data_IF_695992387818
#
_entry.id   IF_695992387818
#
_cell.length_a   1.000
_cell.length_b   1.000
_cell.length_c   1.000
_cell.angle_alpha   90.00
_cell.angle_beta   90.00
_cell.angle_gamma   90.00
#
_symmetry.space_group_name_H-M   'P 1'
#
loop_
_entity.id
_entity.type
_entity.pdbx_description
1 polymer ?
#
# COMPACT_ATOMS: atom_id res chain seq x y z
N UNK A 1 6.51 -4.48 -3.33
CA UNK A 1 4.73 -5.31 -2.64
C UNK A 1 4.93 -5.35 -1.03
N UNK A 2 3.58 -4.23 -0.43
CA UNK A 2 3.54 -4.31 0.90
C UNK A 2 3.29 -5.79 1.50
N UNK A 3 3.43 -6.22 2.64
CA UNK A 3 2.52 -7.40 3.14
C UNK A 3 1.89 -6.90 4.62
N UNK A 4 1.45 -7.91 5.10
CA UNK A 4 0.98 -9.05 4.57
C UNK A 4 -0.13 -9.48 3.96
N UNK A 5 -1.18 -8.70 3.79
CA UNK A 5 -2.11 -8.62 3.19
C UNK A 5 -1.76 -8.14 1.85
N UNK A 6 -1.36 -8.74 1.18
CA UNK A 6 -0.65 -8.76 0.01
C UNK A 6 -1.43 -8.58 -1.51
N UNK A 7 -2.29 -10.14 -1.33
CA UNK A 7 -3.08 -10.92 -2.37
C UNK A 7 -4.62 -10.03 -2.08
N UNK A 8 -4.81 -9.56 -1.03
CA UNK A 8 -6.11 -8.98 -0.85
C UNK A 8 -6.19 -7.79 -1.57
N UNK A 9 -5.27 -6.95 -1.10
CA UNK A 9 -4.78 -5.33 -1.46
C UNK A 9 -4.50 -5.30 -3.57
N UNK A 10 -4.29 -6.52 -3.55
CA UNK A 10 -4.10 -6.67 -5.06
C UNK A 10 -5.05 -6.77 -5.97
N UNK A 11 -5.89 -8.20 -5.39
CA UNK A 11 -7.14 -8.62 -5.95
C UNK A 11 -7.99 -7.49 -5.78
N UNK A 12 -8.33 -6.41 -5.17
CA UNK A 12 -9.05 -4.75 -4.96
C UNK A 12 -8.58 -4.14 -6.10
N UNK A 13 -7.43 -4.06 -6.17
CA UNK A 13 -7.13 -2.78 -7.14
C UNK A 13 -7.18 -3.61 -8.34
N UNK A 14 -6.58 -4.70 -8.92
CA UNK A 14 -6.86 -5.37 -10.50
C UNK A 14 -8.22 -5.60 -10.36
N UNK A 15 -9.66 -5.34 -10.36
CA UNK A 15 -10.70 -5.70 -10.30
C UNK A 15 -11.16 -6.96 -10.12
N UNK A 16 -10.25 -8.09 -9.40
CA UNK A 16 -10.52 -8.98 -9.34
C UNK A 16 -11.81 -9.54 -8.38
N UNK A 17 -11.83 -8.78 -7.49
CA UNK A 17 -12.93 -8.57 -6.64
C UNK A 17 -13.35 -7.27 -5.89
N UNK A 18 -14.40 -7.21 -5.77
CA UNK A 18 -15.22 -5.64 -4.95
C UNK A 18 -14.79 -5.06 -4.05
N UNK A 19 -14.41 -5.90 -2.88
CA UNK A 19 -13.96 -5.64 -1.68
C UNK A 19 -12.74 -7.15 -1.23
N UNK A 20 -12.09 -7.12 -0.35
CA UNK A 20 -11.78 -8.16 -0.05
C UNK A 20 -11.26 -7.56 2.12
N UNK A 21 -11.21 -8.99 2.64
CA UNK A 21 -10.13 -8.65 4.18
C UNK A 21 -9.12 -9.00 4.11
N UNK A 22 -8.41 -8.03 5.34
CA UNK A 22 -7.56 -8.69 5.37
C UNK A 22 -7.13 -8.27 7.07
N UNK A 23 -5.73 -8.91 7.71
CA UNK A 23 -5.12 -8.80 8.38
C UNK A 23 -3.94 -7.35 9.01
N UNK A 24 -4.44 -7.39 10.30
CA UNK A 24 -3.26 -5.99 10.74
C UNK A 24 -2.56 -6.22 12.11
N UNK A 25 -1.56 -6.43 12.61
CA UNK A 25 -0.90 -6.71 13.53
C UNK A 25 -0.22 -5.35 13.45
N UNK A 26 0.60 -4.84 12.63
CA UNK A 26 1.67 -4.00 12.33
C UNK A 26 1.28 -3.73 11.13
N UNK A 27 1.19 -2.37 10.34
CA UNK A 27 0.98 -1.98 8.63
C UNK A 27 0.08 -3.23 7.94
N UNK A 28 -0.21 -4.02 8.07
CA UNK A 28 -0.43 -4.98 7.35
C UNK A 28 -1.55 -5.12 6.51
N UNK A 29 -2.82 -3.81 6.95
CA UNK A 29 -4.08 -3.92 5.63
C UNK A 29 -3.54 -1.87 5.22
N UNK A 30 -2.86 -1.41 6.42
CA UNK A 30 -3.24 0.23 5.47
C UNK A 30 -1.56 0.17 4.29
N UNK A 31 -0.69 -0.09 5.07
CA UNK A 31 1.00 -0.22 3.96
C UNK A 31 0.28 -1.03 2.93
N UNK A 32 -0.31 -2.38 2.58
CA UNK A 32 -0.91 -2.90 1.43
C UNK A 32 -1.59 -1.99 0.54
N UNK A 33 -2.67 -1.52 0.79
CA UNK A 33 -3.66 -0.66 0.54
C UNK A 33 -2.97 0.33 0.05
N UNK A 34 -2.05 1.37 0.48
CA UNK A 34 -1.59 2.36 -0.01
C UNK A 34 -0.41 2.08 -0.90
N UNK A 35 0.53 1.12 -0.83
CA UNK A 35 0.86 0.85 -2.42
C UNK A 35 0.38 0.19 -3.39
N UNK A 36 -0.76 -0.23 -3.11
CA UNK A 36 -2.03 -0.53 -4.27
C UNK A 36 -2.64 0.22 -4.55
N UNK A 37 -2.72 1.51 -4.49
CA UNK A 37 -3.40 2.62 -4.36
C UNK A 37 -4.89 2.01 -4.12
N UNK A 38 -5.90 1.37 -3.31
CA UNK A 38 -6.66 1.20 -2.70
C UNK A 38 -7.22 2.00 -1.29
N UNK A 39 -8.45 1.73 -0.93
CA UNK A 39 -8.80 1.93 0.49
C UNK A 39 -8.66 0.72 1.34
N UNK A 40 -7.97 0.83 2.56
CA UNK A 40 -7.62 -0.13 3.27
C UNK A 40 -7.89 0.58 4.97
N UNK A 41 -9.10 -0.09 5.74
CA UNK A 41 -9.72 0.26 7.30
C UNK A 41 -8.78 -1.18 7.94
N UNK A 42 -8.23 -0.65 8.68
CA UNK A 42 -7.92 -1.09 10.23
C UNK A 42 -8.65 -0.84 11.35
N UNK A 43 -9.82 -1.22 11.92
CA UNK A 43 -10.25 -1.11 12.50
C UNK A 43 -9.96 -1.09 14.34
N UNK A 44 -10.54 -0.42 15.09
CA UNK A 44 -10.08 -0.44 16.55
C UNK A 44 -10.12 -2.02 16.74
N UNK A 45 -8.78 -2.42 17.53
CA UNK A 45 -9.10 -4.32 17.83
C UNK A 45 -9.71 -3.97 19.01
N UNK A 46 -10.41 -5.26 18.42
CA UNK A 46 -11.57 -5.69 19.45
C UNK A 46 -12.96 -5.36 18.54
N UNK A 47 -12.93 -4.32 17.59
CA UNK A 47 -14.38 -3.60 16.78
C UNK A 47 -14.31 -5.28 16.20
N UNK A 48 -13.82 -5.81 15.05
CA UNK A 48 -14.35 -6.93 14.33
C UNK A 48 -13.57 -8.47 15.10
N UNK A 49 -14.10 -9.25 15.60
CA UNK A 49 -13.88 -10.66 15.64
C UNK A 49 -12.77 -11.45 14.95
N UNK A 50 -11.42 -11.72 15.58
CA UNK A 50 -10.48 -12.18 15.43
C UNK A 50 -10.41 -13.88 15.52
N UNK A 51 -11.21 -14.12 15.90
CA UNK A 51 -11.83 -15.64 16.17
C UNK A 51 -11.78 -16.41 14.97
N UNK A 52 -11.04 -17.65 14.85
CA UNK A 52 -10.56 -18.20 13.55
C UNK A 52 -9.83 -17.63 12.06
N UNK A 53 -8.72 -16.64 13.09
CA UNK A 53 -7.95 -15.71 12.48
C UNK A 53 -6.14 -16.66 12.70
N UNK A 54 -5.57 -17.26 11.82
CA UNK A 54 -4.49 -17.20 12.46
C UNK A 54 -3.59 -16.28 13.07
N UNK A 55 -3.09 -16.00 14.47
CA UNK A 55 -2.94 -14.80 15.39
C UNK A 55 -1.54 -14.61 15.38
N UNK A 56 -1.31 -13.37 15.45
CA UNK A 56 0.29 -12.82 15.89
C UNK A 56 0.25 -12.25 17.21
N UNK A 57 -0.19 -11.08 17.27
CA UNK A 57 -0.94 -9.83 18.54
C UNK A 57 -2.21 -10.08 19.60
N UNK A 58 -2.50 -10.29 20.40
CA UNK A 58 -3.42 -10.20 21.20
C UNK A 58 -4.29 -8.77 21.34
N UNK A 59 -3.18 -7.64 20.93
CA UNK A 59 -3.26 -6.57 21.38
C UNK A 59 -3.18 -5.61 20.67
N UNK A 60 -2.65 -5.40 19.17
CA UNK A 60 -3.02 -5.59 17.58
C UNK A 60 -3.41 -5.85 16.82
N UNK A 61 -3.51 -7.28 16.69
CA UNK A 61 -4.23 -7.87 15.48
C UNK A 61 -5.87 -7.58 15.49
N UNK A 62 -6.16 -7.15 13.93
CA UNK A 62 -7.62 -6.40 13.76
C UNK A 62 -7.47 -7.15 12.26
N UNK A 63 -9.07 -7.53 11.99
CA UNK A 63 -9.62 -7.92 10.31
C UNK A 63 -10.22 -6.34 9.89
N UNK A 64 -9.75 -6.08 8.93
CA UNK A 64 -10.11 -5.15 8.47
C UNK A 64 -10.70 -5.47 6.74
N UNK A 65 -11.21 -4.31 6.30
CA UNK A 65 -11.49 -4.19 5.08
C UNK A 65 -10.74 -3.73 3.91
N UNK A 66 -10.72 -4.23 2.42
CA UNK A 66 -10.54 -3.27 1.66
C UNK A 66 -11.39 -3.21 0.40
N UNK A 67 -11.61 -1.96 -0.11
CA UNK A 67 -12.13 -1.27 -1.08
C UNK A 67 -11.38 -0.72 -2.45
N UNK A 68 -11.98 -0.24 -3.58
CA UNK A 68 -11.57 0.56 -4.50
C UNK A 68 -11.87 2.23 -4.03
N UNK A 69 -12.88 2.17 -3.54
CA UNK A 69 -13.58 3.06 -2.47
C UNK A 69 -13.60 2.97 -1.01
N UNK A 70 -13.94 4.08 0.03
CA UNK A 70 -14.38 4.18 1.26
C UNK A 70 -15.84 3.64 1.20
N UNK A 71 -16.58 3.50 0.41
CA UNK A 71 -18.03 3.08 0.32
C UNK A 71 -18.19 1.39 0.50
N UNK A 72 -17.25 1.15 -0.23
CA UNK A 72 -16.88 -0.39 -0.36
C UNK A 72 -16.04 -1.14 0.62
N UNK A 73 -15.32 -0.52 1.34
CA UNK A 73 -14.50 -0.62 2.01
C UNK A 73 -15.06 -0.81 3.70
N UNK A 74 -16.36 0.38 3.75
CA UNK A 74 -16.70 0.77 4.56
C UNK A 74 -18.34 -0.08 5.16
N UNK A 75 -18.67 -1.01 3.62
CA UNK A 75 -19.54 -1.97 3.55
C UNK A 75 -19.04 -3.31 3.59
N UNK A 76 -17.58 -3.74 3.73
CA UNK A 76 -16.92 -4.47 3.58
C UNK A 76 -16.85 -4.69 5.63
N UNK A 77 -16.54 -3.29 6.04
CA UNK A 77 -16.20 -3.35 7.49
C UNK A 77 -17.45 -3.59 8.16
N UNK A 78 -18.91 -2.97 7.45
CA UNK A 78 -19.73 -3.52 8.40
C UNK A 78 -20.19 -5.28 8.47
N UNK A 79 -20.01 -6.08 7.29
CA UNK A 79 -20.41 -7.29 7.09
C UNK A 79 -19.52 -8.10 8.51
N UNK A 80 -18.59 -7.56 8.99
CA UNK A 80 -17.64 -8.46 10.42
C UNK A 80 -17.59 -7.83 11.10
N UNK A 81 -17.84 -6.54 11.72
CA UNK A 81 -18.10 -5.77 12.64
C UNK A 81 -19.74 -7.01 13.40
N UNK A 82 -18.86 -6.73 15.06
CA UNK A 82 -19.88 -7.45 16.14
C UNK A 82 -19.47 -7.78 17.06
N UNK A 83 -19.90 -8.19 18.13
CA UNK A 83 -19.47 -9.10 19.20
C UNK A 83 -19.46 -10.69 18.92
N UNK A 84 -18.30 -11.45 19.40
CA UNK A 84 -18.16 -12.81 18.65
C UNK A 84 -17.71 -13.20 20.76
N UNK A 85 -18.36 -14.42 20.87
CA UNK A 85 -17.86 -14.37 22.65
C UNK A 85 -16.52 -15.49 22.47
N UNK A 86 -16.03 -15.81 21.27
CA UNK A 86 -14.86 -16.90 21.00
C UNK A 86 -14.09 -15.81 20.79
N UNK A 87 -14.01 -14.34 20.69
CA UNK A 87 -13.51 -13.20 20.61
C UNK A 87 -13.69 -11.91 22.11
N UNK A 88 -13.07 -12.41 23.46
CA UNK A 88 -13.37 -11.30 24.40
C UNK A 88 -13.19 -9.84 24.13
N UNK A 89 -12.16 -9.74 23.21
CA UNK A 89 -11.80 -8.48 22.79
C UNK A 89 -12.92 -7.61 22.66
N UNK A 90 -14.03 -8.10 21.85
CA UNK A 90 -15.36 -7.71 21.15
C UNK A 90 -16.57 -7.63 22.02
N UNK A 91 -16.58 -7.89 23.24
CA UNK A 91 -17.26 -7.50 24.31
C UNK A 91 -17.14 -6.42 25.27
N UNK A 92 -15.83 -5.44 25.14
CA UNK A 92 -15.68 -4.26 25.45
C UNK A 92 -17.27 -3.28 25.39
N UNK A 93 -17.88 -2.86 26.53
CA UNK A 93 -19.21 -1.86 25.98
C UNK A 93 -18.80 -0.52 25.68
N UNK A 94 -17.63 0.07 25.49
CA UNK A 94 -17.17 0.55 24.47
C UNK A 94 -16.42 0.55 23.15
N UNK A 95 -16.84 -0.60 23.00
CA UNK A 95 -16.36 -1.25 21.47
C UNK A 95 -17.67 -1.74 20.75
N UNK A 96 -18.82 -1.85 20.92
CA UNK A 96 -20.01 -2.28 20.21
C UNK A 96 -20.12 -1.42 19.23
N UNK A 97 -20.43 -2.39 18.25
CA UNK A 97 -21.00 -1.48 17.07
C UNK A 97 -22.72 -1.14 17.13
N UNK A 98 -22.38 0.16 17.64
CA UNK A 98 -23.90 1.02 18.22
C UNK A 98 -24.91 0.70 16.71
N UNK A 99 -24.21 1.06 15.95
CA UNK A 99 -24.72 1.56 14.19
C UNK A 99 -24.04 0.90 12.90
N UNK A 100 -24.46 1.08 12.31
CA UNK A 100 -24.13 0.77 10.31
C UNK A 100 -23.18 2.19 10.17
N UNK A 101 -22.00 1.95 10.10
CA UNK A 101 -21.23 2.98 9.60
C UNK A 101 -21.20 3.56 7.88
N UNK A 102 -22.23 3.19 7.52
CA UNK A 102 -22.57 3.54 5.91
C UNK A 102 -23.04 4.99 6.26
N UNK A 103 -24.09 5.23 7.30
CA UNK A 103 -24.45 6.07 7.28
C UNK A 103 -23.97 7.24 7.68
N UNK A 104 -22.43 7.42 8.05
CA UNK A 104 -21.58 8.24 8.05
C UNK A 104 -21.04 8.45 6.83
N UNK A 105 -20.80 7.63 5.33
CA UNK A 105 -20.65 8.13 4.40
C UNK A 105 -21.49 9.77 4.03
N UNK A 106 -20.83 10.14 3.58
CA UNK A 106 -21.11 11.99 3.89
C UNK A 106 -20.84 12.55 2.44
N UNK A 107 -20.74 13.87 2.03
CA UNK A 107 -20.24 14.83 0.79
C UNK A 107 -19.56 15.57 1.87
N UNK A 108 -18.28 16.16 1.16
CA UNK A 108 -17.61 16.62 0.72
C UNK A 108 -17.92 18.41 1.63
N UNK A 109 -18.84 18.63 1.85
CA UNK A 109 -19.38 19.40 3.03
C UNK A 109 -19.09 19.13 4.63
N UNK A 110 -19.19 17.71 4.69
CA UNK A 110 -19.07 17.36 5.92
C UNK A 110 -17.45 17.79 6.82
N UNK A 111 -16.62 18.47 5.50
CA UNK A 111 -15.12 18.67 5.92
C UNK A 111 -15.15 19.94 6.50
N UNK A 112 -16.15 21.02 6.58
CA UNK A 112 -16.24 21.81 7.03
C UNK A 112 -16.31 22.84 8.20
N UNK A 113 -14.97 22.74 8.42
CA UNK A 113 -14.54 23.25 10.15
C UNK A 113 -14.18 22.49 10.92
N UNK A 114 -14.15 20.93 10.28
CA UNK A 114 -12.88 19.76 10.20
C UNK A 114 -11.52 20.33 11.25
N UNK A 115 -10.79 19.72 12.05
CA UNK A 115 -9.29 20.18 12.06
C UNK A 115 -8.66 18.98 12.36
N UNK A 116 -7.68 18.82 11.53
CA UNK A 116 -6.41 18.11 11.08
C UNK A 116 -5.18 18.01 11.36
N UNK A 117 -4.78 17.41 12.71
CA UNK A 117 -3.31 17.71 12.76
C UNK A 117 -2.78 16.75 12.06
N UNK A 118 -1.36 17.42 11.58
CA UNK A 118 -0.40 17.18 10.74
C UNK A 118 0.78 16.68 11.29
N UNK A 119 1.70 15.44 12.22
CA UNK A 119 2.64 15.42 12.75
C UNK A 119 3.70 15.28 12.03
N UNK A 120 4.86 16.95 12.62
CA UNK A 120 5.74 16.97 11.98
C UNK A 120 7.03 16.09 12.01
N UNK A 121 7.28 16.07 13.37
CA UNK A 121 8.49 15.66 13.52
C UNK A 121 8.86 14.04 13.44
N UNK A 122 10.18 13.39 12.48
CA UNK A 122 9.65 12.24 12.09
C UNK A 122 9.08 11.36 11.28
N UNK A 123 7.49 12.25 11.02
CA UNK A 123 6.22 11.91 10.73
C UNK A 123 6.71 12.90 9.09
N UNK A 124 6.10 14.06 8.92
CA UNK A 124 5.79 14.83 7.50
C UNK A 124 7.08 15.01 7.31
N UNK A 125 8.38 15.31 8.06
CA UNK A 125 9.94 15.70 7.76
C UNK A 125 10.61 13.96 7.31
N UNK A 126 9.94 12.99 7.25
CA UNK A 126 10.64 11.50 6.26
C UNK A 126 10.00 11.60 4.97
N UNK A 127 8.90 12.51 4.89
CA UNK A 127 8.37 12.24 3.39
C UNK A 127 8.82 12.59 2.55
N UNK A 128 9.21 12.06 1.93
CA UNK A 128 10.31 11.65 0.48
C UNK A 128 9.86 12.97 -0.51
N UNK A 129 10.74 13.86 -1.04
CA UNK A 129 9.72 14.65 -2.36
C UNK A 129 8.63 14.63 -3.28
N UNK A 130 8.63 13.39 -3.94
CA UNK A 130 7.84 13.22 -4.54
C UNK A 130 6.57 12.28 -4.06
N UNK A 131 6.49 12.02 -2.53
CA UNK A 131 5.02 11.87 -2.22
C UNK A 131 4.94 13.07 -1.79
N UNK A 132 5.46 14.14 -0.95
CA UNK A 132 5.26 15.40 -0.33
C UNK A 132 4.29 16.31 -1.93
N UNK A 133 4.91 16.49 -2.74
CA UNK A 133 4.00 17.06 -3.86
C UNK A 133 2.63 16.68 -4.01
N UNK A 134 2.68 15.20 -3.66
CA UNK A 134 1.26 14.94 -4.41
C UNK A 134 0.91 14.93 -2.77
N UNK A 135 0.87 14.65 -1.60
CA UNK A 135 0.28 14.74 -0.07
C UNK A 135 -0.19 16.22 0.02
N UNK A 136 0.56 17.51 -0.61
CA UNK A 136 0.43 18.60 -0.52
C UNK A 136 -0.56 19.44 -1.56
N UNK A 137 -1.13 18.84 -2.87
CA UNK A 137 -2.53 18.57 -3.00
C UNK A 137 -3.79 17.64 -2.44
N UNK A 138 -3.38 17.04 -1.76
CA UNK A 138 -4.46 16.32 -0.87
C UNK A 138 -4.95 17.20 0.38
N UNK A 139 -3.70 18.35 0.48
CA UNK A 139 -3.95 18.66 1.65
C UNK A 139 -4.80 19.74 1.39
N UNK A 140 -4.20 20.96 0.28
CA UNK A 140 -5.13 22.23 -0.34
C UNK A 140 -6.48 21.82 -0.62
N UNK A 141 -6.78 20.22 -0.93
CA UNK A 141 -8.08 19.48 -1.42
C UNK A 141 -8.63 19.64 -0.14
N UNK A 142 -8.58 19.04 0.87
CA UNK A 142 -8.72 18.94 2.62
C UNK A 142 -9.20 20.87 2.89
N UNK A 143 -8.65 21.44 2.80
CA UNK A 143 -8.37 23.06 2.90
C UNK A 143 -9.79 23.26 2.21
N UNK A 144 -9.71 22.94 1.00
CA UNK A 144 -10.55 23.83 -0.15
C UNK A 144 -11.85 23.50 0.36
N UNK A 145 -12.13 22.41 1.14
CA UNK A 145 -13.26 21.59 1.28
C UNK A 145 -13.83 22.23 2.32
N UNK A 146 -12.98 23.16 3.31
CA UNK A 146 -13.65 23.86 4.15
C UNK A 146 -12.99 23.40 5.26
N UNK A 147 -11.87 22.27 5.72
CA UNK A 147 -11.41 21.86 6.81
C UNK A 147 -9.91 23.17 7.42
N UNK A 148 -9.41 22.69 8.33
CA UNK A 148 -8.06 22.98 8.62
C UNK A 148 -7.23 22.39 8.59
N UNK A 149 -6.04 21.97 8.47
CA UNK A 149 -4.53 21.36 8.76
C UNK A 149 -3.66 22.67 9.48
N UNK A 150 -3.59 21.93 10.71
CA UNK A 150 -2.49 22.37 12.05
C UNK A 150 -1.30 21.40 11.87
N UNK A 151 -0.22 21.88 11.93
CA UNK A 151 0.91 21.29 12.23
C UNK A 151 1.11 21.13 13.44
N UNK A 152 1.40 19.65 13.90
CA UNK A 152 1.16 19.22 15.75
C UNK A 152 2.56 18.78 15.77
N UNK A 153 2.48 18.43 17.23
CA UNK A 153 3.70 17.66 18.41
C UNK A 153 3.78 16.43 17.96
N UNK A 154 3.91 15.60 18.35
CA UNK A 154 3.56 14.58 18.44
C UNK A 154 5.09 13.60 18.87
N UNK A 155 4.66 13.70 20.41
CA UNK A 155 5.84 13.64 21.82
C UNK A 155 6.77 12.41 21.22
N UNK A 156 6.00 10.90 21.04
CA UNK A 156 6.19 9.79 20.87
C UNK A 156 7.31 9.70 19.56
N UNK A 157 7.24 10.86 19.01
CA UNK A 157 8.13 10.58 17.87
C UNK A 157 9.35 9.95 17.67
N UNK A 158 10.21 10.76 18.42
CA UNK A 158 11.50 10.12 18.95
C UNK A 158 11.65 8.64 19.30
N UNK A 159 10.84 7.88 20.17
CA UNK A 159 11.02 6.95 20.97
C UNK A 159 10.44 5.86 20.08
N UNK A 160 9.57 6.65 18.76
CA UNK A 160 8.69 5.51 18.03
C UNK A 160 9.48 5.12 16.78
N UNK A 161 10.02 6.34 16.34
CA UNK A 161 10.34 6.95 14.87
C UNK A 161 11.46 6.73 14.85
N UNK A 162 12.53 5.17 14.77
CA UNK A 162 13.80 5.89 14.06
C UNK A 162 14.21 7.11 13.51
N UNK A 163 15.76 7.04 14.06
CA UNK A 163 16.45 8.88 13.26
C UNK A 163 16.46 8.60 11.79
N UNK A 164 16.23 7.28 10.99
CA UNK A 164 16.73 7.19 9.57
C UNK A 164 14.70 7.19 8.94
N UNK A 165 13.58 7.39 9.71
CA UNK A 165 12.45 6.81 9.44
C UNK A 165 12.30 5.61 8.70
N UNK A 166 12.84 4.94 8.97
CA UNK A 166 12.75 3.18 8.45
C UNK A 166 11.86 2.49 9.99
N UNK A 167 10.89 1.54 9.97
CA UNK A 167 10.47 0.78 10.25
C UNK A 167 10.96 0.16 11.17
N UNK A 168 10.84 -0.27 12.40
CA UNK A 168 11.45 -0.91 13.16
C UNK A 168 10.92 -1.92 14.68
N UNK A 169 10.48 -2.57 14.37
CA UNK A 169 9.57 -3.57 15.53
C UNK A 169 10.68 -3.91 16.47
N UNK A 170 11.73 -3.94 16.58
CA UNK A 170 13.29 -4.07 17.17
C UNK A 170 13.44 -2.85 17.86
N UNK A 171 13.16 -1.67 17.51
CA UNK A 171 13.54 -0.76 18.59
C UNK A 171 13.71 -0.23 19.82
N UNK A 172 14.51 0.26 20.50
CA UNK A 172 15.04 0.57 21.92
C UNK A 172 15.41 -1.02 22.94
N UNK A 173 15.38 -1.11 23.92
CA UNK A 173 15.82 -2.43 25.04
C UNK A 173 14.82 -2.97 24.66
N UNK A 174 14.87 -4.90 24.96
CA UNK A 174 13.56 -5.56 25.14
C UNK A 174 12.24 -5.06 25.57
N UNK A 175 12.41 -4.25 26.97
CA UNK A 175 11.59 -3.58 27.56
C UNK A 175 10.66 -2.53 27.21
N UNK A 176 10.96 -2.01 25.38
CA UNK A 176 10.29 -0.66 25.34
C UNK A 176 10.13 -1.40 23.82
N UNK A 177 10.63 -2.77 23.57
CA UNK A 177 10.30 -3.33 22.05
C UNK A 177 9.03 -3.65 21.17
N UNK A 178 8.07 -3.50 20.53
CA UNK A 178 7.21 -4.06 20.27
C UNK A 178 7.23 -5.55 19.70
N UNK A 179 8.88 -6.28 19.53
CA UNK A 179 9.00 -7.48 19.11
C UNK A 179 8.87 -7.80 20.61
N UNK A 180 9.40 -7.92 21.10
CA UNK A 180 8.84 -8.56 22.77
C UNK A 180 7.63 -8.44 22.89
N UNK A 181 6.99 -7.76 22.74
CA UNK A 181 5.23 -8.33 22.74
C UNK A 181 4.66 -9.24 21.70
N UNK A 182 5.08 -9.20 20.38
CA UNK A 182 4.76 -9.89 19.66
C UNK A 182 5.13 -11.40 19.72
N UNK A 183 6.47 -11.44 20.17
CA UNK A 183 7.41 -13.15 20.89
C UNK A 183 6.13 -13.48 21.15
N UNK A 184 5.65 -12.98 22.57
CA UNK A 184 5.17 -13.65 23.67
C UNK A 184 3.99 -13.91 23.15
N UNK A 185 3.49 -13.13 22.39
CA UNK A 185 2.09 -12.70 22.19
C UNK A 185 1.55 -14.16 20.99
N UNK A 186 2.37 -14.06 20.20
CA UNK A 186 2.18 -15.06 19.23
C UNK A 186 2.76 -16.56 19.44
N UNK A 187 3.25 -16.69 20.77
CA UNK A 187 3.69 -17.95 21.03
C UNK A 187 2.45 -18.64 21.35
N UNK A 188 1.88 -17.93 22.35
CA UNK A 188 1.11 -17.99 23.14
C UNK A 188 -0.42 -18.58 22.29
N UNK A 189 -0.78 -17.60 21.16
CA UNK A 189 -1.89 -17.76 20.30
C UNK A 189 -1.50 -18.72 18.81
N UNK A 190 -0.34 -18.50 18.82
CA UNK A 190 -0.70 -19.48 17.63
C UNK A 190 -0.43 -21.00 18.10
N UNK A 191 -0.10 -21.38 19.35
CA UNK A 191 -0.08 -22.52 20.14
C UNK A 191 -1.77 -22.67 20.37
N UNK A 192 -2.40 -22.13 20.80
CA UNK A 192 -4.22 -21.72 21.44
C UNK A 192 -4.44 -22.55 19.86
N UNK A 193 -4.34 -21.29 18.98
CA UNK A 193 -4.93 -21.45 17.80
C UNK A 193 -4.89 -23.06 16.95
N UNK A 194 -3.54 -23.68 16.53
CA UNK A 194 -3.21 -24.75 16.28
C UNK A 194 -3.52 -25.95 17.16
N UNK A 195 -3.96 -26.09 18.72
CA UNK A 195 -4.78 -27.12 19.85
C UNK A 195 -6.12 -27.26 19.12
N UNK A 196 -6.75 -25.90 18.85
CA UNK A 196 -7.89 -26.30 18.22
C UNK A 196 -8.08 -26.73 17.23
N UNK A 197 -7.41 -27.02 16.40
CA UNK A 197 -7.61 -27.33 14.75
C UNK A 197 -8.02 -28.76 14.81
N UNK A 198 -8.91 -28.96 13.75
CA UNK A 198 -8.78 -30.51 13.13
C UNK A 198 -8.41 -30.80 11.45
N UNK A 199 -8.26 -32.02 11.07
CA UNK A 199 -7.85 -32.23 9.90
C UNK A 199 -6.16 -31.83 9.97
N UNK A 200 -5.54 -31.54 10.64
CA UNK A 200 -4.04 -31.05 10.72
C UNK A 200 -3.21 -32.14 11.69
N UNK A 201 -1.99 -32.84 11.79
CA UNK A 201 -1.32 -33.26 13.15
C UNK A 201 -0.55 -31.93 13.89
N UNK A 202 -0.69 -30.88 13.39
CA UNK A 202 0.40 -29.64 13.91
C UNK A 202 -0.54 -29.37 14.73
N UNK A 203 0.24 -29.29 16.07
CA UNK A 203 -1.13 -28.56 17.30
C UNK A 203 -0.19 -27.16 18.27
N UNK A 204 1.35 -27.59 17.40
CA UNK A 204 1.98 -26.10 18.23
C UNK A 204 3.03 -25.69 16.73
N UNK A 205 3.23 -24.74 17.76
CA UNK A 205 4.63 -23.75 16.58
C UNK A 205 5.87 -24.48 16.30
N UNK A 206 6.33 -25.62 17.26
CA UNK A 206 6.99 -26.39 17.47
C UNK A 206 6.84 -27.61 16.25
N UNK A 207 5.60 -27.92 15.87
CA UNK A 207 5.56 -28.67 14.77
C UNK A 207 5.40 -27.90 13.35
N UNK A 208 4.97 -26.55 13.70
CA UNK A 208 5.37 -25.71 12.54
C UNK A 208 6.53 -25.55 12.05
N UNK A 209 7.35 -25.60 12.93
CA UNK A 209 9.24 -25.50 12.69
C UNK A 209 9.38 -26.49 12.17
N UNK A 210 8.85 -27.98 12.88
CA UNK A 210 9.60 -28.88 12.37
C UNK A 210 9.11 -29.58 10.85
N UNK A 211 7.92 -29.36 10.57
CA UNK A 211 7.14 -29.50 9.01
C UNK A 211 8.27 -28.33 8.23
N UNK A 212 8.33 -27.01 8.20
CA UNK A 212 9.48 -26.65 7.55
C UNK A 212 10.64 -26.89 7.73
N UNK A 213 11.58 -27.44 8.69
CA UNK A 213 12.83 -28.45 8.65
C UNK A 213 12.72 -29.41 7.81
N UNK A 214 12.03 -30.29 7.82
CA UNK A 214 11.55 -31.18 7.09
C UNK A 214 11.21 -30.81 5.52
N UNK A 215 10.44 -29.68 5.16
CA UNK A 215 10.23 -29.46 4.15
C UNK A 215 11.16 -28.12 3.38
N UNK A 216 12.32 -28.40 4.14
CA UNK A 216 13.09 -26.77 3.83
C UNK A 216 13.59 -26.23 2.78
N UNK A 217 13.33 -26.96 1.08
CA UNK A 217 13.62 -26.40 -0.08
C UNK A 217 12.04 -25.93 -0.85
N UNK A 218 10.99 -26.20 0.22
CA UNK A 218 9.59 -26.13 -0.40
C UNK A 218 9.35 -24.65 0.72
N UNK A 219 9.49 -24.55 2.17
CA UNK A 219 9.18 -23.49 2.97
C UNK A 219 10.28 -22.74 3.46
N UNK A 220 11.94 -23.19 2.78
CA UNK A 220 12.44 -21.89 3.03
C UNK A 220 12.79 -21.96 4.67
N UNK A 221 12.95 -23.07 5.41
CA UNK A 221 13.63 -23.07 6.86
C UNK A 221 14.57 -22.64 7.40
N UNK A 222 15.88 -22.90 6.15
CA UNK A 222 17.18 -22.22 6.41
C UNK A 222 17.53 -20.87 5.75
N UNK A 223 18.49 -19.75 6.33
CA UNK A 223 19.10 -18.83 5.23
C UNK A 223 19.28 -19.44 3.98
N UNK A 224 18.90 -19.07 2.83
CA UNK A 224 19.38 -19.21 1.39
C UNK A 224 18.40 -20.89 0.86
N UNK A 225 17.43 -21.49 1.43
CA UNK A 225 16.86 -22.18 0.89
C UNK A 225 15.91 -22.06 -0.24
N UNK A 226 14.93 -20.65 0.11
CA UNK A 226 14.13 -20.69 -0.69
C UNK A 226 13.85 -19.11 -0.89
N UNK A 227 14.06 -18.61 -2.11
CA UNK A 227 14.35 -17.24 -2.09
C UNK A 227 13.27 -15.95 -1.68
N UNK A 228 11.44 -16.84 -1.36
CA UNK A 228 10.91 -15.54 -0.45
C UNK A 228 10.85 -15.91 0.59
N UNK A 229 11.75 -16.64 1.13
CA UNK A 229 11.99 -17.10 2.87
C UNK A 229 13.52 -16.64 3.11
N UNK A 230 14.64 -15.49 2.41
CA UNK A 230 15.81 -15.05 2.58
C UNK A 230 16.62 -15.67 3.94
N UNK A 231 15.93 -15.59 4.96
CA UNK A 231 16.34 -15.33 6.33
C UNK A 231 15.98 -16.60 7.16
N UNK A 232 15.28 -17.20 6.28
CA UNK A 232 14.25 -18.86 6.59
C UNK A 232 13.17 -18.70 7.89
N UNK A 233 12.95 -19.45 8.65
CA UNK A 233 12.03 -19.32 9.42
C UNK A 233 12.47 -18.81 10.96
N UNK A 234 13.32 -17.74 11.23
CA UNK A 234 14.58 -17.03 12.04
C UNK A 234 13.87 -16.72 12.88
N UNK A 235 12.35 -15.85 12.59
CA UNK A 235 11.43 -15.06 13.54
C UNK A 235 10.09 -16.41 14.30
N UNK A 236 10.06 -17.50 13.42
CA UNK A 236 9.19 -19.11 14.50
C UNK A 236 10.37 -19.32 15.49
N UNK A 237 11.43 -19.43 15.32
CA UNK A 237 12.59 -19.80 16.46
C UNK A 237 12.58 -19.06 17.31
N UNK A 238 13.06 -17.41 17.44
CA UNK A 238 12.82 -16.40 18.01
C UNK A 238 11.32 -16.37 18.64
N UNK A 239 10.44 -16.73 18.50
CA UNK A 239 9.49 -17.00 18.63
C UNK A 239 9.39 -17.95 19.95
N UNK A 240 9.44 -19.06 19.47
CA UNK A 240 9.64 -20.48 20.14
C UNK A 240 10.40 -20.06 21.41
N UNK A 241 11.65 -19.54 21.21
CA UNK A 241 12.52 -19.34 22.49
C UNK A 241 12.00 -18.70 23.73
N UNK A 242 11.08 -17.42 23.29
CA UNK A 242 9.82 -17.13 24.52
C UNK A 242 9.80 -17.66 25.35
N UNK A 243 8.90 -18.48 24.44
CA UNK A 243 8.19 -19.92 25.58
C UNK A 243 6.92 -19.04 26.15
N UNK A 244 6.50 -17.91 25.73
CA UNK A 244 4.97 -17.49 26.01
C UNK A 244 5.18 -16.95 26.89
N UNK A 245 6.09 -16.45 27.82
CA UNK A 245 6.02 -15.89 29.19
C UNK A 245 5.44 -14.65 29.41
N UNK A 246 4.84 -13.89 29.66
CA UNK A 246 4.15 -12.34 30.32
C UNK A 246 4.86 -11.88 31.72
N UNK A 247 6.02 -12.16 31.04
CA UNK A 247 7.39 -11.94 32.45
C UNK A 247 6.85 -10.32 32.80
N UNK A 248 8.05 -9.42 33.50
CA UNK A 248 8.77 -8.04 33.90
C UNK A 248 8.29 -7.48 32.43
N UNK A 249 9.53 -8.37 31.86
CA UNK A 249 10.13 -7.50 30.44
C UNK A 249 8.87 -7.14 29.53
N UNK A 250 8.16 -8.33 28.80
CA UNK A 250 6.74 -8.36 28.45
C UNK A 250 6.05 -7.62 28.92
N UNK A 251 5.53 -7.11 30.45
CA UNK A 251 4.49 -5.92 30.68
C UNK A 251 5.29 -4.90 30.87
N UNK A 252 6.35 -4.58 30.83
CA UNK A 252 7.19 -2.90 30.42
C UNK A 252 7.14 -2.51 29.35
N UNK A 253 7.67 -3.97 28.36
CA UNK A 253 7.32 -3.45 26.83
C UNK A 253 5.67 -2.83 26.38
N UNK A 254 5.22 -3.93 27.02
CA UNK A 254 3.32 -4.02 26.37
C UNK A 254 2.87 -2.23 27.46
N UNK A 255 3.40 -1.73 28.45
CA UNK A 255 2.84 -0.58 29.19
C UNK A 255 3.67 0.71 28.19
N UNK A 256 5.35 0.45 28.28
CA UNK A 256 5.55 1.22 27.05
C UNK A 256 5.36 1.73 26.07
N UNK A 257 4.75 0.77 25.28
CA UNK A 257 4.51 0.82 23.47
C UNK A 257 3.03 1.61 23.90
N UNK A 258 2.31 1.04 24.63
CA UNK A 258 0.57 1.94 24.92
C UNK A 258 1.17 2.98 25.36
N UNK A 259 1.69 3.69 26.40
CA UNK A 259 2.25 4.66 26.99
C UNK A 259 3.07 5.39 25.82
N UNK A 260 3.40 4.89 24.79
CA UNK A 260 4.16 5.88 24.27
C UNK A 260 3.44 6.32 23.02
N UNK A 261 2.44 5.11 22.27
CA UNK A 261 1.72 5.63 21.38
C UNK A 261 0.13 6.25 21.83
N UNK A 262 0.02 6.20 22.75
CA UNK A 262 -1.55 6.85 23.31
C UNK A 262 -1.16 7.66 24.10
N UNK A 263 -0.47 7.95 25.05
CA UNK A 263 -0.44 9.18 26.10
C UNK A 263 0.38 10.45 25.28
N UNK A 264 1.55 9.98 25.06
CA UNK A 264 2.75 10.46 24.20
C UNK A 264 2.51 10.82 22.95
N UNK A 265 1.40 9.82 21.92
CA UNK A 265 0.92 9.22 20.99
C UNK A 265 0.18 10.09 20.68
N UNK A 266 -1.11 9.49 19.99
CA UNK A 266 -2.18 9.84 18.87
C UNK A 266 -2.71 10.56 20.12
N UNK A 267 -2.89 10.27 21.41
CA UNK A 267 -4.19 11.15 22.38
C UNK A 267 -3.04 12.37 22.58
N UNK A 268 -2.22 12.52 22.60
CA UNK A 268 -1.10 13.40 22.78
C UNK A 268 -1.70 14.46 21.62
N UNK A 269 -1.50 14.09 20.34
CA UNK A 269 -1.20 15.09 19.06
C UNK A 269 -2.26 15.75 18.26
N UNK A 270 -3.70 14.71 19.18
CA UNK A 270 -5.03 15.57 18.79
C UNK A 270 -5.66 16.36 20.23
N UNK A 271 -4.82 16.85 21.15
CA UNK A 271 -5.08 17.62 22.06
C UNK A 271 -4.49 19.21 21.53
N UNK A 272 -4.79 19.71 20.99
CA UNK A 272 -4.33 21.11 21.24
C UNK A 272 -3.91 21.71 22.24
N UNK A 273 -2.35 22.41 22.57
CA UNK A 273 -1.83 22.42 23.73
C UNK A 273 -2.71 24.03 24.63
N UNK A 274 -3.23 24.21 25.09
CA UNK A 274 -3.72 25.32 26.05
C UNK A 274 -5.13 25.52 25.52
N UNK A 275 -5.89 24.62 25.11
CA UNK A 275 -7.00 24.91 24.34
C UNK A 275 -8.46 23.47 24.91
N UNK A 276 -9.59 23.99 25.11
CA UNK A 276 -10.30 22.81 25.05
C UNK A 276 -11.25 22.13 24.10
N UNK A 277 -9.70 22.66 22.61
CA UNK A 277 -10.50 22.49 21.25
C UNK A 277 -9.23 21.17 20.69
N UNK A 278 -9.93 20.10 20.27
CA UNK A 278 -8.82 19.08 20.02
C UNK A 278 -9.10 18.98 18.62
N UNK A 279 -8.26 17.97 17.59
CA UNK A 279 -8.49 17.71 16.23
C UNK A 279 -8.75 16.30 16.12
N UNK A 280 -9.51 16.46 14.93
CA UNK A 280 -10.60 15.04 14.69
C UNK A 280 -9.82 14.25 14.17
N UNK A 281 -8.66 14.28 13.37
CA UNK A 281 -7.95 13.30 13.16
C UNK A 281 -6.74 13.45 12.73
N UNK A 282 -5.39 12.60 12.96
CA UNK A 282 -4.11 12.70 12.40
C UNK A 282 -4.00 12.37 10.97
N UNK A 283 -3.30 13.33 10.50
CA UNK A 283 -3.17 13.31 8.70
C UNK A 283 -1.66 12.96 8.37
N UNK A 284 -1.25 11.36 8.14
CA UNK A 284 0.52 10.63 8.27
C UNK A 284 0.93 10.68 6.54
N UNK A 285 1.55 10.52 6.36
CA UNK A 285 1.87 10.85 4.68
C UNK A 285 3.66 9.70 4.66
N UNK A 286 3.47 8.65 5.30
CA UNK A 286 5.06 8.10 5.29
C UNK A 286 4.63 6.64 4.66
N UNK A 287 5.64 6.52 3.79
CA UNK A 287 5.67 5.12 2.99
C UNK A 287 6.15 4.01 3.76
N UNK A 288 7.05 4.36 4.35
CA UNK A 288 7.48 3.33 5.73
C UNK A 288 6.99 2.51 6.56
N UNK A 289 6.06 2.98 6.87
CA UNK A 289 4.87 2.61 7.90
C UNK A 289 5.63 2.55 9.33
N UNK A 290 6.47 3.57 9.81
CA UNK A 290 6.94 4.13 11.04
C UNK A 290 5.81 5.25 11.67
N UNK A 291 4.93 5.75 11.35
CA UNK A 291 3.86 6.77 11.44
C UNK A 291 2.67 5.97 11.73
N UNK A 292 2.49 4.83 10.84
CA UNK A 292 1.28 4.11 10.66
C UNK A 292 1.37 2.77 11.59
N UNK A 293 2.59 2.40 12.79
CA UNK A 293 2.84 1.60 13.52
C UNK A 293 2.38 2.34 15.03
N UNK A 294 1.82 3.61 14.65
CA UNK A 294 1.60 4.28 16.11
C UNK A 294 0.26 4.09 16.49
N UNK A 295 -1.09 3.91 15.12
CA UNK A 295 -2.29 3.61 15.44
C UNK A 295 -2.23 2.03 15.09
N UNK A 296 -1.07 0.99 15.02
CA UNK A 296 -1.16 -0.12 15.12
C UNK A 296 -1.28 -0.73 16.73
N UNK A 297 -0.14 -0.15 17.51
CA UNK A 297 0.49 -0.52 18.68
C UNK A 297 -0.39 0.82 19.38
N UNK A 298 -1.18 1.37 19.31
CA UNK A 298 -2.43 2.00 20.12
C UNK A 298 -3.38 1.41 20.83
N UNK A 299 -3.52 0.37 21.56
CA UNK A 299 -3.74 -0.53 21.77
C UNK A 299 -4.94 0.05 22.58
N UNK A 300 -6.42 -0.52 22.03
CA UNK A 300 -7.29 0.48 22.42
C UNK A 300 -7.74 0.28 24.26
N UNK A 301 -7.32 1.59 24.58
CA UNK A 301 -8.12 1.87 26.13
C UNK A 301 -9.60 2.17 26.27
N UNK A 302 -10.47 1.66 27.18
CA UNK A 302 -11.27 1.63 27.19
C UNK A 302 -12.47 3.00 26.79
N UNK A 303 -11.23 3.65 26.80
CA UNK A 303 -11.92 5.67 26.03
C UNK A 303 -11.65 5.69 24.72
N UNK A 304 -10.69 5.49 23.82
CA UNK A 304 -10.78 5.99 22.63
C UNK A 304 -10.37 4.60 21.45
N UNK A 305 -11.24 5.23 20.94
CA UNK A 305 -10.91 4.12 19.27
C UNK A 305 -9.46 4.54 18.64
N UNK A 306 -8.99 3.32 18.14
CA UNK A 306 -7.84 3.99 16.93
C UNK A 306 -8.13 3.15 15.90
N UNK A 307 -8.35 4.04 14.49
CA UNK A 307 -8.76 3.16 13.39
C UNK A 307 -8.05 3.87 12.21
N UNK A 308 -7.45 3.41 11.48
CA UNK A 308 -6.53 3.82 10.12
C UNK A 308 -6.94 3.38 9.03
N UNK A 309 -7.43 5.07 8.34
CA UNK A 309 -7.50 4.55 6.54
C UNK A 309 -6.32 4.72 5.71
N UNK A 310 -5.90 3.93 5.03
CA UNK A 310 -5.35 4.39 3.51
C UNK A 310 -6.47 4.84 2.17
N UNK A 311 -6.03 6.07 1.63
CA UNK A 311 -6.31 5.92 0.55
C UNK A 311 -5.39 5.92 -0.88
N UNK A 312 -6.62 5.89 -1.71
CA UNK A 312 -5.86 5.71 -3.11
C UNK A 312 -5.82 7.49 -3.82
N UNK A 313 -4.50 7.65 -3.93
CA UNK A 313 -3.99 8.44 -5.04
C UNK A 313 -4.22 8.83 -6.40
N UNK A 314 -5.08 9.36 -7.15
CA UNK A 314 -5.60 9.21 -8.49
C UNK A 314 -4.61 9.71 -9.18
N UNK A 315 -3.77 8.96 -9.78
CA UNK A 315 -2.32 8.95 -10.87
C UNK A 315 -3.41 9.67 -12.29
N UNK A 316 -2.52 10.89 -13.37
CA UNK A 316 -3.10 11.21 -14.28
C UNK A 316 -2.50 10.13 -15.14
N UNK A 317 -3.60 9.17 -15.43
CA UNK A 317 -3.51 8.43 -17.04
C UNK A 317 -2.98 7.07 -17.01
N UNK A 318 -3.01 6.20 -16.80
CA UNK A 318 -2.93 4.69 -17.79
C UNK A 318 -3.87 3.93 -18.17
N UNK A 319 -3.89 3.97 -19.88
CA UNK A 319 -5.05 2.90 -20.34
C UNK A 319 -4.33 1.69 -19.72
N UNK A 320 -5.44 0.91 -19.62
CA UNK A 320 -5.61 -0.61 -19.74
C UNK A 320 -4.54 -1.33 -21.11
N UNK A 321 -4.41 -1.77 -21.15
CA UNK A 321 -2.91 -2.81 -21.84
C UNK A 321 -2.13 -4.17 -21.23
N UNK A 322 -2.31 -4.97 -21.25
CA UNK A 322 -2.11 -6.25 -20.50
C UNK A 322 -0.44 -6.00 -20.79
N UNK A 323 0.27 -6.37 -19.62
CA UNK A 323 1.79 -6.86 -19.23
C UNK A 323 1.72 -6.61 -17.45
N UNK A 324 2.18 -7.13 -17.14
CA UNK A 324 2.16 -7.84 -15.45
C UNK A 324 3.78 -7.17 -15.35
N UNK A 325 3.35 -6.49 -14.27
CA UNK A 325 4.67 -5.54 -13.31
C UNK A 325 4.28 -4.08 -13.06
N UNK A 326 4.06 -3.52 -12.14
CA UNK A 326 4.08 -1.66 -12.10
C UNK A 326 5.72 -1.70 -12.14
N UNK A 327 6.20 -0.71 -12.71
CA UNK A 327 7.58 -0.29 -12.82
C UNK A 327 7.79 0.73 -11.32
N UNK A 328 8.98 0.56 -11.37
CA UNK A 328 9.43 1.48 -10.02
C UNK A 328 9.15 3.15 -9.41
N UNK A 329 8.07 3.50 -11.02
CA UNK A 329 7.62 5.02 -10.80
C UNK A 329 6.38 4.79 -10.54
N UNK A 330 5.37 3.74 -11.06
CA UNK A 330 3.75 3.47 -10.09
C UNK A 330 3.45 3.27 -8.57
N UNK A 331 4.44 2.60 -8.15
CA UNK A 331 4.78 2.55 -6.75
C UNK A 331 5.10 3.91 -5.49
N UNK A 332 5.06 4.87 -6.76
CA UNK A 332 5.51 6.16 -5.50
C UNK A 332 4.01 7.21 -5.30
N UNK A 333 3.00 6.52 -6.18
CA UNK A 333 1.72 7.23 -5.73
C UNK A 333 0.63 7.22 -4.92
N UNK A 334 1.05 6.41 -3.62
CA UNK A 334 -0.16 6.02 -2.68
C UNK A 334 0.38 6.36 -1.46
N UNK A 335 0.07 7.43 -0.82
CA UNK A 335 0.37 7.04 1.06
C UNK A 335 0.17 8.00 1.89
N UNK A 336 -1.84 8.59 1.80
CA UNK A 336 -2.11 9.35 2.61
C UNK A 336 -2.49 8.31 2.99
N UNK A 337 -2.69 8.37 4.31
CA UNK A 337 -3.40 7.51 5.60
C UNK A 337 -3.46 8.69 6.93
N UNK A 338 -4.93 8.80 6.97
CA UNK A 338 -5.49 8.83 8.14
C UNK A 338 -5.90 8.21 9.57
N UNK A 339 -5.43 8.81 10.51
CA UNK A 339 -5.53 7.99 11.68
C UNK A 339 -6.82 8.98 12.75
N UNK A 340 -7.81 8.02 12.85
CA UNK A 340 -9.20 8.97 13.92
C UNK A 340 -8.94 7.86 15.36
N UNK A 341 -9.46 9.25 16.26
CA UNK A 341 -9.76 8.74 17.54
C UNK A 341 -10.89 9.04 18.13
N UNK A 342 -11.64 10.07 17.81
CA UNK A 342 -13.50 9.95 17.95
C UNK A 342 -14.13 9.41 17.03
N UNK A 343 -15.07 8.37 17.57
CA UNK A 343 -15.78 7.90 17.28
C UNK A 343 -16.86 8.12 15.79
N UNK A 344 -16.13 7.25 14.63
CA UNK A 344 -17.00 7.47 13.74
C UNK A 344 -18.28 8.31 13.28
N UNK A 345 -18.29 9.32 12.69
CA UNK A 345 -19.48 10.36 12.54
C UNK A 345 -19.38 10.88 11.02
N UNK A 346 -17.94 11.10 10.42
CA UNK A 346 -17.79 11.46 9.13
C UNK A 346 -16.64 11.02 8.41
N UNK A 347 -16.56 9.92 7.52
CA UNK A 347 -15.89 9.77 6.68
C UNK A 347 -16.30 9.97 4.94
N UNK A 348 -15.65 10.42 3.97
CA UNK A 348 -16.30 11.47 3.31
C UNK A 348 -15.37 11.11 2.05
N UNK A 349 -16.46 10.40 0.54
CA UNK A 349 -16.82 10.29 -0.71
C UNK A 349 -15.15 11.36 -1.76
N UNK A 350 -13.80 11.14 -1.36
CA UNK A 350 -13.28 12.38 -1.78
C UNK A 350 -12.84 11.97 -2.81
N UNK A 351 -12.84 10.41 -3.75
CA UNK A 351 -12.27 9.97 -5.04
C UNK A 351 -13.81 10.14 -6.07
N UNK A 352 -15.20 10.04 -6.08
CA UNK A 352 -16.02 9.91 -6.29
C UNK A 352 -16.53 11.25 -7.65
N UNK A 353 -16.15 12.53 -6.52
CA UNK A 353 -15.95 13.81 -7.49
C UNK A 353 -15.09 14.27 -8.44
N UNK A 354 -13.73 13.94 -7.85
CA UNK A 354 -12.85 14.15 -9.14
C UNK A 354 -12.96 13.23 -9.76
N UNK A 355 -13.34 12.34 -10.13
CA UNK A 355 -13.42 11.16 -11.36
C UNK A 355 -14.11 12.14 -12.26
N UNK A 356 -14.68 12.37 -12.11
CA UNK A 356 -16.05 12.87 -13.56
C UNK A 356 -15.23 14.23 -13.72
N UNK A 357 -14.53 14.96 -13.40
CA UNK A 357 -13.81 15.99 -13.85
C UNK A 357 -12.62 15.69 -14.97
N UNK A 358 -11.84 14.99 -13.84
CA UNK A 358 -10.56 14.51 -14.59
C UNK A 358 -10.99 13.32 -16.35
N UNK A 359 -12.03 12.60 -16.03
CA UNK A 359 -12.34 12.08 -16.86
C UNK A 359 -13.36 12.56 -17.92
N UNK A 360 -13.70 13.67 -17.65
CA UNK A 360 -13.69 14.72 -18.73
C UNK A 360 -12.83 15.46 -19.18
N UNK A 361 -11.85 15.95 -19.16
CA UNK A 361 -10.68 16.34 -19.40
C UNK A 361 -9.38 15.37 -20.00
N UNK A 362 -9.43 14.11 -19.31
CA UNK A 362 -8.83 12.91 -19.87
C UNK A 362 -9.11 12.57 -21.45
N UNK A 363 -10.52 12.18 -21.37
CA UNK A 363 -10.95 11.59 -22.31
C UNK A 363 -10.99 12.87 -23.69
N UNK A 364 -10.95 14.33 -23.34
CA UNK A 364 -10.88 15.06 -24.64
C UNK A 364 -9.44 15.33 -24.91
N UNK A 365 -8.47 14.97 -24.15
CA UNK A 365 -7.26 15.11 -24.53
C UNK A 365 -6.78 13.91 -25.22
N UNK A 366 -7.33 12.57 -24.71
CA UNK A 366 -6.58 11.68 -25.39
C UNK A 366 -8.04 11.10 -26.85
N UNK A 367 -8.66 11.70 -26.82
CA UNK A 367 -9.56 12.01 -28.09
C UNK A 367 -8.37 12.40 -29.02
N UNK A 368 -8.05 13.91 -28.67
CA UNK A 368 -6.92 14.95 -29.25
C UNK A 368 -5.33 13.87 -29.62
N UNK A 369 -4.70 13.03 -29.14
CA UNK A 369 -3.73 12.44 -28.57
C UNK A 369 -4.04 11.05 -29.94
N UNK A 370 -5.06 10.59 -29.94
CA UNK A 370 -5.53 9.73 -30.53
C UNK A 370 -5.26 9.84 -32.02
N UNK A 371 -5.99 10.83 -32.24
CA UNK A 371 -6.26 11.33 -33.90
C UNK A 371 -4.45 11.76 -34.35
N UNK A 372 -3.41 12.64 -33.19
CA UNK A 372 -2.41 12.70 -33.64
C UNK A 372 -1.12 11.68 -33.51
N UNK A 373 -1.78 10.52 -32.99
CA UNK A 373 -1.23 9.22 -33.20
C UNK A 373 -1.51 8.30 -34.42
N UNK A 374 -3.01 8.12 -34.53
CA UNK A 374 -2.90 7.75 -36.02
C UNK A 374 -2.57 8.36 -37.12
N UNK A 375 -2.26 9.88 -37.23
CA UNK A 375 -1.91 10.39 -38.35
C UNK A 375 -0.19 9.85 -38.34
N UNK A 376 0.30 10.46 -37.22
CA UNK A 376 1.81 9.53 -37.22
C UNK A 376 1.99 8.27 -37.44
N UNK A 377 1.39 7.18 -37.43
CA UNK A 377 1.28 6.33 -37.26
C UNK A 377 0.80 5.94 -39.71
N UNK A 378 0.45 7.00 -39.51
CA UNK A 378 -0.20 6.52 -41.17
C UNK A 378 0.95 7.29 -41.87
N UNK A 379 1.87 8.64 -41.25
CA UNK A 379 3.11 8.64 -41.85
C UNK A 379 4.47 8.08 -41.98
N UNK A 380 4.11 6.80 -40.92
CA UNK A 380 5.40 6.04 -40.33
C UNK A 380 5.00 5.21 -41.13
N UNK A 381 3.73 4.95 -41.48
CA UNK A 381 3.32 3.23 -42.38
C UNK A 381 3.77 3.50 -44.22
N UNK A 382 3.53 5.24 -44.06
CA UNK A 382 3.77 5.49 -45.53
C UNK A 382 5.59 5.63 -45.84
N UNK A 383 6.36 5.91 -44.62
CA UNK A 383 7.45 6.24 -45.15
C UNK A 383 8.08 4.93 -45.43
N UNK A 384 7.62 3.72 -44.01
CA UNK A 384 8.00 2.11 -43.96
C UNK A 384 8.02 1.63 -45.59
N UNK A 385 6.70 1.90 -46.58
CA UNK A 385 6.19 1.58 -47.64
C UNK A 385 7.20 1.99 -48.55
N UNK A 386 8.13 3.12 -48.40
CA UNK A 386 8.55 4.04 -49.27
C UNK A 386 10.29 3.35 -49.75
N UNK A 387 10.27 2.95 -48.10
CA UNK A 387 11.84 2.37 -47.60
C UNK A 387 11.58 0.25 -48.14
N UNK A 388 10.91 0.28 -48.19
CA UNK A 388 10.32 -1.13 -48.61
C UNK A 388 10.69 -1.36 -50.42
N UNK A 389 9.95 -0.66 -50.58
CA UNK A 389 9.46 -0.23 -52.22
C UNK A 389 11.15 0.06 -52.82
N UNK A 390 11.58 0.92 -52.47
CA UNK A 390 13.60 1.08 -52.66
C UNK A 390 14.61 -0.20 -52.48
N UNK A 391 14.03 -0.69 -51.46
CA UNK A 391 14.91 -2.32 -51.34
C UNK A 391 14.72 -3.25 -52.17
N UNK A 392 12.98 -3.44 -52.33
CA UNK A 392 12.51 -4.17 -53.55
C UNK A 392 13.31 -3.86 -55.02
N UNK A 393 13.93 -2.63 -55.08
CA UNK A 393 14.00 -2.22 -56.68
C UNK A 393 15.47 -1.84 -56.37
N UNK A 394 16.07 -1.85 -55.55
CA UNK A 394 17.98 -1.63 -55.52
C UNK A 394 18.82 -2.53 -56.49
N UNK A 395 19.79 -2.73 -56.13
CA UNK A 395 20.90 -3.49 -57.13
C UNK A 395 21.20 -4.68 -56.20
N UNK A 396 21.15 -6.00 -57.73
CA UNK A 396 20.78 -7.47 -57.01
C UNK A 396 21.71 -7.82 -55.85
N UNK A 397 23.15 -7.18 -55.62
CA UNK A 397 24.28 -7.58 -54.55
C UNK A 397 23.77 -7.58 -53.19
N UNK A 398 22.40 -7.05 -53.07
CA UNK A 398 21.91 -7.43 -51.31
C UNK A 398 21.13 -8.56 -50.98
N UNK A 399 20.80 -9.59 -52.25
CA UNK A 399 19.94 -10.40 -52.16
C UNK A 399 21.12 -11.66 -51.73
N UNK A 400 21.19 -12.02 -51.06
CA UNK A 400 21.99 -13.39 -50.13
C UNK A 400 21.42 -13.99 -49.34
N UNK A 401 20.41 -14.95 -49.47
CA UNK A 401 19.55 -16.00 -48.76
C UNK A 401 20.69 -16.26 -47.40
N UNK A 402 20.66 -15.75 -46.53
CA UNK A 402 21.23 -16.06 -45.17
C UNK A 402 19.67 -16.34 -43.81
N UNK A 403 20.10 -17.58 -43.27
CA UNK A 403 19.30 -18.19 -42.21
C UNK A 403 18.63 -17.28 -41.25
N UNK A 404 19.15 -16.51 -40.81
CA UNK A 404 19.35 -15.51 -39.74
C UNK A 404 18.52 -14.29 -39.58
N UNK A 405 17.80 -14.01 -38.65
CA UNK A 405 16.72 -12.96 -38.68
C UNK A 405 17.29 -12.29 -37.77
N UNK A 406 17.30 -10.69 -38.66
CA UNK A 406 17.59 -9.74 -37.72
C UNK A 406 16.82 -8.55 -37.22
N UNK A 407 16.81 -8.46 -36.12
CA UNK A 407 15.93 -7.58 -35.49
C UNK A 407 16.51 -5.59 -35.44
N UNK A 408 15.37 -4.96 -36.30
CA UNK A 408 15.90 -3.41 -36.28
C UNK A 408 14.50 -2.51 -35.08
N UNK A 409 15.43 -2.19 -34.13
CA UNK A 409 14.77 -1.19 -33.37
C UNK A 409 15.42 0.17 -33.56
N UNK A 410 13.99 0.61 -33.78
CA UNK A 410 13.45 2.13 -34.16
C UNK A 410 12.77 2.65 -32.77
N UNK A 411 13.73 3.81 -32.49
CA UNK A 411 13.37 4.45 -31.31
C UNK A 411 12.20 5.88 -32.66
N UNK A 412 11.07 5.97 -31.79
CA UNK A 412 10.34 7.30 -32.28
C UNK A 412 10.05 8.54 -30.87
N UNK A 413 10.62 9.61 -31.37
CA UNK A 413 10.73 10.62 -30.58
C UNK A 413 9.64 11.44 -30.73
N UNK A 414 8.23 11.23 -30.37
CA UNK A 414 7.44 12.54 -30.46
C UNK A 414 7.79 14.08 -29.66
N UNK A 415 7.44 14.96 -29.95
CA UNK A 415 7.69 16.45 -29.23
C UNK A 415 6.17 17.12 -29.20
N UNK A 416 5.78 17.30 -27.89
CA UNK A 416 4.28 18.09 -28.07
C UNK A 416 4.62 19.12 -27.27
N UNK A 417 4.23 20.20 -27.36
CA UNK A 417 4.36 21.83 -26.64
C UNK A 417 5.89 21.98 -26.44
N UNK A 418 6.84 21.37 -26.86
CA UNK A 418 8.73 21.39 -26.38
C UNK A 418 8.97 20.63 -25.33
N UNK A 419 7.93 19.48 -24.85
CA UNK A 419 8.24 18.35 -23.50
C UNK A 419 8.66 17.33 -25.37
N UNK A 420 10.18 16.66 -25.19
CA UNK A 420 9.98 15.07 -25.63
C UNK A 420 9.53 13.97 -24.81
N UNK A 421 8.86 13.51 -25.33
CA UNK A 421 7.91 11.95 -24.97
C UNK A 421 8.82 10.95 -25.96
N UNK A 422 9.79 10.20 -25.68
CA UNK A 422 10.38 9.22 -25.90
C UNK A 422 9.94 7.82 -25.58
N UNK A 423 8.51 7.55 -26.50
CA UNK A 423 7.74 6.44 -26.54
C UNK A 423 7.69 5.49 -27.68
N UNK A 424 7.93 3.97 -27.54
CA UNK A 424 7.73 3.40 -28.48
C UNK A 424 8.98 2.24 -29.15
N UNK A 425 9.37 1.05 -29.43
CA UNK A 425 10.68 0.64 -29.48
C UNK A 425 9.86 -0.35 -30.19
N UNK A 426 9.92 -0.15 -32.31
CA UNK A 426 9.66 -1.07 -33.29
C UNK A 426 10.42 -1.90 -33.16
N UNK A 427 9.77 -2.70 -33.35
CA UNK A 427 11.11 -4.24 -33.52
C UNK A 427 10.43 -5.08 -35.21
N UNK A 428 11.02 -4.50 -36.06
CA UNK A 428 11.38 -5.80 -37.43
C UNK A 428 12.17 -6.37 -37.59
N UNK A 429 10.76 -7.74 -38.15
CA UNK A 429 11.70 -8.95 -38.28
C UNK A 429 11.65 -8.48 -39.67
N UNK A 430 13.00 -8.83 -40.53
CA UNK A 430 13.78 -9.02 -41.55
C UNK A 430 14.24 -10.13 -41.57
N UNK A 431 13.33 -11.42 -42.48
CA UNK A 431 13.42 -12.59 -42.71
C UNK A 431 14.29 -12.71 -43.87
N UNK A 432 15.77 -13.12 -43.66
CA UNK A 432 16.54 -13.32 -44.72
C UNK A 432 17.98 -12.58 -45.68
N UNK A 433 18.20 -11.75 -44.41
CA UNK A 433 19.07 -10.61 -45.39
C UNK A 433 20.65 -10.41 -44.03
N UNK A 434 21.06 -10.61 -44.68
CA UNK A 434 22.84 -9.78 -43.48
C UNK A 434 23.56 -8.53 -43.81
N UNK A 435 22.49 -7.54 -43.19
CA UNK A 435 23.17 -6.32 -43.73
C UNK A 435 22.85 -5.28 -42.66
N UNK A 436 23.68 -5.00 -41.96
CA UNK A 436 23.26 -4.19 -40.21
C UNK A 436 23.78 -2.89 -40.96
N UNK A 437 24.92 -2.68 -42.06
CA UNK A 437 25.23 -1.44 -42.82
C UNK A 437 24.84 -0.90 -43.46
N UNK A 438 23.95 -1.05 -44.74
CA UNK A 438 23.84 -0.59 -45.68
C UNK A 438 22.21 -0.29 -45.61
N UNK A 439 21.56 -1.32 -44.34
CA UNK A 439 20.29 -0.38 -44.36
C UNK A 439 20.00 0.89 -43.80
N UNK A 440 21.68 0.94 -42.80
CA UNK A 440 21.60 2.11 -42.21
C UNK A 440 21.88 3.24 -42.71
N UNK A 441 22.54 3.40 -44.32
CA UNK A 441 23.23 4.35 -44.99
C UNK A 441 21.40 4.97 -45.66
N UNK A 442 20.92 3.57 -46.23
CA UNK A 442 19.58 4.00 -46.82
C UNK A 442 18.65 4.76 -45.95
N UNK A 443 18.16 4.37 -44.51
CA UNK A 443 17.54 5.07 -43.61
C UNK A 443 18.08 6.55 -43.16
N UNK A 444 19.42 6.95 -43.58
CA UNK A 444 20.22 8.51 -43.29
C UNK A 444 19.66 9.10 -44.39
N UNK A 445 19.93 8.44 -45.39
CA UNK A 445 19.26 9.32 -46.72
C UNK A 445 18.47 9.61 -47.06
N UNK A 446 17.18 9.32 -46.03
CA UNK A 446 15.22 9.67 -45.90
C UNK A 446 15.45 10.50 -44.89
N UNK A 447 15.58 12.12 -45.42
CA UNK A 447 15.17 13.24 -44.42
C UNK A 447 13.70 13.07 -44.62
N UNK A 448 12.47 12.79 -42.95
CA UNK A 448 11.58 13.23 -43.14
C UNK A 448 10.84 14.19 -41.80
N UNK A 449 10.16 15.48 -42.91
CA UNK A 449 9.82 16.39 -41.73
C UNK A 449 8.80 16.19 -41.22
#
# INVERSE_FOLDING_TARGET
MNGSSSGSAVAVSANIVPLSFGTETDTSIIGPASINGVVGIKPTVGLTSRAGVIPISKSMDSVGSFGRTVVDAVHGLNAVVGIDERDTMTCSSSRLQREDYSKYLTTKASLKGARFGLPNKRCWEFVTKDIREKAVKVLEAIEEAGANVFEVDFPCAENRIPADGNWDWTLGKPSESEFTVVKVDAYNRINAYLSELSGTSMRSLDDVIEYNDENSGTEGANPGDHAAYPTGQDNFRGVLQGQGWEDETYCKALDYMQHQCRTEGIDAALKETGTDEGFDALLLFDRKGAGQQIAAQAVSSVHSTVTSIAFEQSSESQTPSTQLRPSRQTQALNSLHVQYTRATEHIHAYLSGCRLKLQGLVNAVLEKCALQYTRALEKLRTWLSKCWSKLKNGPSAIRQKGTTSTWLAIMITLIVGGVSLRYAYVSIRLAGWTARKDFRELCQSLEVS
#
